data_IF_621221563796
#
_entry.id   IF_621221563796
#
_cell.length_a   1.000
_cell.length_b   1.000
_cell.length_c   1.000
_cell.angle_alpha   90.00
_cell.angle_beta   90.00
_cell.angle_gamma   90.00
#
_symmetry.space_group_name_H-M   'P 1'
#
loop_
_entity.id
_entity.type
_entity.pdbx_description
1 polymer ?
#
# COMPACT_ATOMS: atom_id res chain seq x y z
N UNK A 1 11.25 -25.74 19.60
CA UNK A 1 11.59 -25.96 18.34
C UNK A 1 10.42 -25.24 17.71
N UNK A 2 10.57 -24.41 16.47
CA UNK A 2 9.45 -23.85 16.15
C UNK A 2 8.89 -24.76 15.29
N UNK A 3 7.05 -24.61 14.84
CA UNK A 3 6.87 -25.76 14.08
C UNK A 3 7.07 -25.23 12.50
N UNK A 4 7.64 -26.02 11.65
CA UNK A 4 8.03 -25.86 10.43
C UNK A 4 6.92 -25.57 9.31
N UNK A 5 6.09 -25.45 9.99
CA UNK A 5 4.42 -25.23 8.69
C UNK A 5 4.37 -23.58 9.18
N UNK A 6 4.23 -22.92 10.03
CA UNK A 6 4.32 -21.64 10.30
C UNK A 6 5.56 -20.77 10.29
N UNK A 7 6.71 -21.31 9.92
CA UNK A 7 7.80 -20.73 9.49
C UNK A 7 7.49 -20.41 8.28
N UNK A 8 6.94 -21.12 7.26
CA UNK A 8 6.26 -21.24 5.76
C UNK A 8 5.83 -20.37 5.15
N UNK A 9 4.48 -20.39 6.58
CA UNK A 9 3.37 -19.23 6.09
C UNK A 9 3.87 -18.10 6.67
N UNK A 10 5.02 -17.41 7.61
CA UNK A 10 5.13 -16.46 7.54
C UNK A 10 6.84 -16.01 6.46
N UNK A 11 6.41 -16.76 6.37
CA UNK A 11 7.82 -16.46 4.50
C UNK A 11 7.30 -15.92 3.53
N UNK A 12 5.83 -16.75 3.29
CA UNK A 12 4.97 -16.67 2.06
C UNK A 12 4.49 -15.30 2.14
N UNK A 13 3.93 -15.09 3.61
CA UNK A 13 3.31 -13.87 3.80
C UNK A 13 4.45 -12.60 3.66
N UNK A 14 5.62 -12.40 3.84
CA UNK A 14 6.90 -11.65 3.62
C UNK A 14 7.06 -11.43 2.05
N UNK A 15 6.83 -12.49 1.30
CA UNK A 15 7.43 -12.49 -0.39
C UNK A 15 6.04 -12.17 -0.49
N UNK A 16 4.64 -12.43 -0.37
CA UNK A 16 3.47 -11.58 -0.76
C UNK A 16 3.73 -10.54 -0.37
N UNK A 17 3.99 -9.75 0.47
CA UNK A 17 4.34 -8.38 1.21
C UNK A 17 5.18 -7.61 0.18
N UNK A 18 6.44 -8.16 -0.01
CA UNK A 18 7.48 -7.66 -0.53
C UNK A 18 6.96 -7.57 -2.10
N UNK A 19 5.87 -8.32 -3.30
CA UNK A 19 5.59 -8.13 -4.36
C UNK A 19 4.71 -6.78 -4.06
N UNK A 20 3.60 -7.12 -3.03
CA UNK A 20 2.65 -6.25 -3.10
C UNK A 20 3.43 -4.55 -2.67
N UNK A 21 4.13 -4.16 -2.03
CA UNK A 21 5.03 -3.16 -1.91
C UNK A 21 4.87 -2.58 -3.16
N UNK A 22 5.85 -3.46 -4.28
CA UNK A 22 6.34 -2.63 -5.17
C UNK A 22 4.99 -2.28 -6.36
N UNK A 23 4.33 -3.16 -5.91
CA UNK A 23 2.83 -2.95 -6.67
C UNK A 23 2.19 -1.44 -6.00
N UNK A 24 1.77 -1.40 -4.67
CA UNK A 24 1.71 -0.05 -4.04
C UNK A 24 2.47 1.16 -4.29
N UNK A 25 3.86 1.03 -4.46
CA UNK A 25 4.62 2.06 -4.60
C UNK A 25 4.17 2.46 -6.25
N UNK A 26 4.21 1.60 -6.85
CA UNK A 26 4.10 2.03 -8.84
C UNK A 26 2.33 2.45 -8.55
N UNK A 27 1.53 2.20 -7.75
CA UNK A 27 -0.09 2.68 -7.81
C UNK A 27 0.38 4.14 -7.17
N UNK A 28 0.75 4.43 -6.38
CA UNK A 28 1.29 5.78 -5.47
C UNK A 28 1.89 6.53 -6.88
N UNK A 29 2.70 6.26 -7.46
CA UNK A 29 3.99 7.14 -8.43
C UNK A 29 2.70 7.34 -9.38
N UNK A 30 1.97 6.39 -10.20
CA UNK A 30 1.00 6.83 -10.69
C UNK A 30 0.00 7.82 -10.79
N UNK A 31 -0.73 7.63 -9.32
CA UNK A 31 -1.79 8.36 -9.52
C UNK A 31 -1.09 9.89 -8.80
N UNK A 32 0.26 10.17 -7.96
CA UNK A 32 0.65 11.43 -7.85
C UNK A 32 1.04 12.05 -9.41
N UNK A 33 2.03 11.70 -10.41
CA UNK A 33 1.55 11.59 -11.56
C UNK A 33 0.14 12.26 -12.24
N UNK A 34 -0.71 11.70 -12.15
CA UNK A 34 -2.19 11.95 -12.31
C UNK A 34 -2.39 12.78 -12.07
N UNK A 35 -2.22 13.31 -10.55
CA UNK A 35 -3.02 14.02 -9.77
C UNK A 35 -1.84 15.18 -10.11
N UNK A 36 -0.79 15.81 -9.81
CA UNK A 36 0.05 16.89 -9.84
C UNK A 36 0.42 17.15 -11.31
N UNK A 37 0.76 16.05 -12.20
CA UNK A 37 1.72 16.37 -13.20
C UNK A 37 3.00 16.40 -12.75
N UNK A 38 3.76 16.70 -11.71
CA UNK A 38 5.13 16.16 -11.33
C UNK A 38 5.20 15.10 -10.17
N UNK A 39 6.53 15.12 -10.04
CA UNK A 39 7.18 14.03 -9.21
C UNK A 39 7.09 14.78 -7.42
N UNK A 40 6.23 13.85 -6.82
CA UNK A 40 5.99 13.87 -5.32
C UNK A 40 6.67 12.95 -4.03
N UNK A 41 7.53 12.89 -4.19
CA UNK A 41 8.42 11.91 -3.40
C UNK A 41 7.79 12.26 -1.55
N UNK A 42 7.60 12.98 -1.36
CA UNK A 42 7.10 13.13 -0.06
C UNK A 42 5.85 12.45 0.63
N UNK A 43 4.72 12.89 -0.80
CA UNK A 43 3.62 12.88 -0.76
C UNK A 43 3.21 11.33 -0.72
N UNK A 44 4.48 10.76 -1.78
CA UNK A 44 4.60 9.07 -2.15
C UNK A 44 5.02 8.37 -0.46
N UNK A 45 5.75 9.27 0.42
CA UNK A 45 6.30 8.07 0.96
C UNK A 45 5.46 8.66 2.55
N UNK A 46 4.55 9.56 2.62
CA UNK A 46 3.06 9.51 3.28
C UNK A 46 2.06 8.66 2.73
N UNK A 47 1.95 7.74 1.84
CA UNK A 47 0.95 6.89 1.26
C UNK A 47 1.50 5.73 1.27
N UNK A 48 2.75 5.28 1.36
CA UNK A 48 3.30 4.21 1.19
C UNK A 48 4.12 3.45 2.85
N UNK A 49 4.17 4.80 3.97
CA UNK A 49 4.45 4.80 4.99
C UNK A 49 3.81 3.56 6.13
N UNK A 50 4.12 3.09 6.80
CA UNK A 50 3.72 1.83 7.44
C UNK A 50 2.97 2.64 8.61
N UNK A 51 2.94 4.22 9.13
CA UNK A 51 2.12 4.60 10.03
C UNK A 51 0.91 4.74 8.68
N UNK A 52 0.77 5.31 7.70
CA UNK A 52 -0.42 5.31 6.82
C UNK A 52 -0.95 4.06 7.28
N UNK A 53 -0.15 2.86 6.53
CA UNK A 53 -1.19 1.82 6.63
C UNK A 53 -1.49 0.98 7.78
N UNK A 54 -0.84 1.56 8.75
CA UNK A 54 -1.34 1.25 10.22
C UNK A 54 -2.96 1.53 10.78
N UNK A 55 -3.01 2.66 9.79
CA UNK A 55 -4.51 3.27 9.83
C UNK A 55 -5.41 2.32 9.11
N UNK A 56 -5.34 1.44 8.34
CA UNK A 56 -5.86 0.43 7.69
C UNK A 56 -5.79 -0.74 8.06
N UNK A 57 -4.88 -1.48 8.23
CA UNK A 57 -4.99 -2.42 9.28
C UNK A 57 -3.03 -2.65 9.17
N UNK A 58 -2.91 -4.14 10.04
CA UNK A 58 -1.15 -4.55 9.82
C UNK A 58 -0.65 -4.12 8.52
N UNK A 59 0.42 -3.51 8.64
CA UNK A 59 1.45 -3.29 7.29
C UNK A 59 1.92 -4.09 6.01
N UNK A 60 2.35 -4.70 6.74
CA UNK A 60 2.97 -6.34 6.67
C UNK A 60 1.28 -7.49 5.48
N UNK A 61 0.81 -7.13 6.25
CA UNK A 61 -0.76 -8.06 5.75
C UNK A 61 -0.73 -7.17 4.89
N UNK A 62 -1.35 -5.59 4.61
CA UNK A 62 -1.78 -5.09 3.54
C UNK A 62 -1.23 -4.87 2.67
N UNK A 63 -0.32 -5.27 2.80
CA UNK A 63 1.13 -5.23 1.72
C UNK A 63 0.89 -6.50 0.54
N UNK A 64 0.42 -7.46 2.12
CA UNK A 64 0.64 -9.20 1.54
C UNK A 64 -0.90 -8.84 0.36
N UNK A 65 -1.87 -8.77 0.99
CA UNK A 65 -3.29 -9.01 0.55
C UNK A 65 -3.23 -7.80 -1.15
N UNK A 66 -2.34 -7.04 -1.31
CA UNK A 66 -2.16 -6.35 -2.77
C UNK A 66 -0.93 -7.43 -3.44
N UNK A 67 -0.42 -8.05 -2.94
CA UNK A 67 0.57 -8.94 -3.83
C UNK A 67 0.02 -10.33 -4.18
N UNK A 68 -1.06 -10.72 -3.30
CA UNK A 68 -1.85 -11.89 -3.58
C UNK A 68 -2.96 -11.59 -4.64
N UNK A 69 -3.40 -10.32 -4.53
CA UNK A 69 -4.17 -9.66 -5.65
C UNK A 69 -3.91 -9.63 -6.99
N UNK A 70 -2.82 -8.80 -6.72
CA UNK A 70 -1.74 -8.84 -8.32
C UNK A 70 -1.32 -10.52 -8.82
N UNK A 71 -0.98 -11.38 -8.16
CA UNK A 71 -0.64 -12.56 -8.85
C UNK A 71 -1.50 -13.34 -9.11
N UNK A 72 -3.37 -12.91 -8.55
CA UNK A 72 -3.90 -13.78 -8.93
C UNK A 72 -4.82 -13.30 -9.84
N UNK A 73 -4.93 -11.93 -10.20
CA UNK A 73 -6.05 -11.03 -10.75
C UNK A 73 -5.70 -9.84 -11.99
N UNK A 74 -4.04 -9.93 -11.41
CA UNK A 74 -3.68 -9.00 -12.39
C UNK A 74 -3.22 -7.23 -11.39
N UNK A 75 -2.86 -6.53 -12.13
CA UNK A 75 -2.38 -5.23 -11.77
C UNK A 75 -3.42 -3.93 -11.91
N UNK A 76 -4.37 -4.23 -12.87
CA UNK A 76 -5.33 -3.50 -12.98
C UNK A 76 -6.33 -4.16 -11.41
N UNK A 77 -6.69 -5.23 -11.21
CA UNK A 77 -7.53 -5.55 -9.91
C UNK A 77 -6.94 -4.96 -8.82
N UNK A 78 -5.44 -5.01 -8.67
CA UNK A 78 -4.74 -4.30 -7.52
C UNK A 78 -4.81 -3.34 -7.26
N UNK A 79 -4.63 -2.17 -8.70
CA UNK A 79 -5.08 -1.06 -8.40
C UNK A 79 -6.39 -0.63 -8.15
N UNK A 80 -7.53 -1.47 -8.42
CA UNK A 80 -8.74 -1.45 -8.08
C UNK A 80 -8.34 -1.05 -6.37
N UNK A 81 -8.37 -2.28 -6.35
CA UNK A 81 -8.32 -2.46 -4.21
C UNK A 81 -7.54 -1.63 -3.69
N UNK A 82 -6.25 -1.06 -4.25
CA UNK A 82 -5.93 0.30 -3.69
C UNK A 82 -6.99 1.69 -3.60
N UNK A 83 -7.54 1.83 -5.32
CA UNK A 83 -8.58 3.00 -4.88
C UNK A 83 -9.67 2.59 -4.30
N UNK A 84 -10.27 1.20 -3.86
CA UNK A 84 -11.26 1.42 -2.98
C UNK A 84 -10.81 1.55 -1.14
N UNK A 85 -9.80 1.06 -1.01
CA UNK A 85 -9.19 0.63 0.56
C UNK A 85 -8.28 1.67 1.03
N UNK A 86 -7.35 2.06 -0.25
CA UNK A 86 -6.40 3.07 0.70
C UNK A 86 -6.60 4.68 0.26
N UNK A 87 -6.97 4.83 -1.13
CA UNK A 87 -7.18 6.28 -1.62
C UNK A 87 -7.84 7.13 -0.29
N UNK A 88 -9.79 7.03 -0.36
CA UNK A 88 -10.50 7.26 0.16
C UNK A 88 -9.75 7.60 1.58
N UNK A 89 -9.24 6.85 2.48
CA UNK A 89 -8.47 7.43 3.75
C UNK A 89 -6.95 8.26 3.27
N UNK A 90 -6.63 8.05 2.46
CA UNK A 90 -5.16 8.83 2.37
C UNK A 90 -5.37 10.95 2.05
N UNK A 91 -6.66 10.53 1.41
CA UNK A 91 -7.14 11.93 0.92
C UNK A 91 -8.01 12.64 2.22
N UNK A 92 -8.78 11.69 3.19
CA UNK A 92 -9.25 12.42 4.54
C UNK A 92 -7.88 12.66 5.32
N UNK A 93 -6.93 12.19 5.04
CA UNK A 93 -5.60 12.24 5.75
C UNK A 93 -5.06 14.14 5.31
N UNK A 94 -4.75 14.02 4.36
CA UNK A 94 -4.14 14.76 3.60
C UNK A 94 -4.99 16.45 3.66
N UNK A 95 -6.30 15.81 3.27
CA UNK A 95 -7.10 16.98 3.56
C UNK A 95 -6.89 17.27 4.62
N UNK A 96 -6.65 16.85 6.00
CA UNK A 96 -6.70 17.07 7.49
C UNK A 96 -5.33 17.55 7.73
N UNK A 97 -4.44 16.94 6.88
CA UNK A 97 -2.76 18.42 7.09
C UNK A 97 -3.05 19.44 6.75
N UNK A 98 -3.59 19.81 5.14
CA UNK A 98 -3.54 20.98 5.07
C UNK A 98 -4.19 21.79 5.79
N UNK A 99 -5.37 21.67 6.09
CA UNK A 99 -6.14 22.57 7.19
C UNK A 99 -5.38 23.04 8.29
N UNK A 100 -4.56 21.66 8.80
CA UNK A 100 -3.75 21.65 10.19
C UNK A 100 -2.64 22.75 10.16
N UNK A 101 -2.48 22.76 9.10
CA UNK A 101 -1.02 24.04 8.95
C UNK A 101 0.23 24.02 9.40
N UNK A 102 0.66 22.75 9.06
CA UNK A 102 2.33 22.48 9.20
C UNK A 102 2.67 22.13 8.14
#
# INVERSE_FOLDING_TARGET
MANPSQSESIDQLRQDAWVGDAVLELYVRSYILRLHGKVDAEMKTRFTCNQFLNCVGNPTKVEADIGIIYQKSGLETAFAWIRENLEPLFIKQEAKRVRTGK
#
